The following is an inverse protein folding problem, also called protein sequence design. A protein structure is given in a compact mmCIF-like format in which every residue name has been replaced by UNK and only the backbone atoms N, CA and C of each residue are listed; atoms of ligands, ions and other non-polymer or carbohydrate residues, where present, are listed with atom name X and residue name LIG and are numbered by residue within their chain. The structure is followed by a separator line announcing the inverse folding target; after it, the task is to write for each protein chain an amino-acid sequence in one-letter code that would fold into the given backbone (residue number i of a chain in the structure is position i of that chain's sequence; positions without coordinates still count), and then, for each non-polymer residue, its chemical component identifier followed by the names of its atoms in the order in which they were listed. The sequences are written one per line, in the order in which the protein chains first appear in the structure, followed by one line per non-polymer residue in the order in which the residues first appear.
data_IF_193936147023
#
_entry.id   IF_193936147023
#
_cell.length_a   1.000
_cell.length_b   1.000
_cell.length_c   1.000
_cell.angle_alpha   90.00
_cell.angle_beta   90.00
_cell.angle_gamma   90.00
#
_symmetry.space_group_name_H-M   'P 1'
#
loop_
_entity.id
_entity.type
_entity.pdbx_description
1 polymer ?
#
# COMPACT_ATOMS: atom_id res chain seq x y z
N UNK A 1 47.71 -12.99 -31.52
CA UNK A 1 46.78 -11.93 -31.46
C UNK A 1 45.88 -11.81 -30.78
N UNK A 2 45.60 -10.21 -30.54
CA UNK A 2 44.79 -9.44 -29.49
C UNK A 2 43.53 -9.69 -28.77
N UNK A 3 43.51 -9.94 -27.93
CA UNK A 3 41.82 -9.95 -27.35
C UNK A 3 40.87 -8.62 -27.49
N UNK A 4 39.72 -8.59 -28.26
CA UNK A 4 38.83 -7.35 -28.18
C UNK A 4 38.05 -7.50 -26.94
N UNK A 5 37.96 -6.58 -25.65
CA UNK A 5 37.71 -6.66 -24.58
C UNK A 5 36.81 -5.41 -24.39
N UNK A 6 35.23 -6.12 -24.51
CA UNK A 6 33.88 -4.99 -24.70
C UNK A 6 33.63 -4.64 -22.66
N UNK A 7 34.24 -3.46 -22.58
CA UNK A 7 33.98 -3.21 -21.19
C UNK A 7 32.21 -2.84 -21.20
N UNK A 8 31.64 -3.17 -19.91
CA UNK A 8 30.17 -2.76 -19.76
C UNK A 8 29.95 -0.52 -19.81
N UNK A 9 29.48 -0.39 -20.71
CA UNK A 9 28.96 0.54 -20.79
C UNK A 9 28.27 1.36 -19.65
N UNK A 10 28.34 2.70 -19.24
CA UNK A 10 27.43 3.42 -18.31
C UNK A 10 26.25 3.77 -18.89
N UNK A 11 25.42 2.77 -18.12
CA UNK A 11 24.09 3.15 -18.27
C UNK A 11 23.51 4.44 -17.28
N UNK A 12 22.82 5.32 -18.22
CA UNK A 12 22.48 6.45 -17.51
C UNK A 12 21.10 6.51 -17.53
N UNK A 13 20.49 5.23 -17.38
CA UNK A 13 18.67 4.25 -17.65
C UNK A 13 18.93 4.70 -15.79
N UNK A 14 18.88 5.99 -15.02
CA UNK A 14 18.33 6.34 -13.38
C UNK A 14 16.56 5.28 -13.57
N UNK A 15 16.47 4.16 -13.05
CA UNK A 15 15.13 3.63 -12.91
C UNK A 15 14.36 4.05 -12.52
N UNK A 16 13.14 4.75 -12.75
CA UNK A 16 12.13 5.88 -12.51
C UNK A 16 11.96 5.48 -10.33
N UNK A 17 11.98 6.08 -9.82
CA UNK A 17 11.82 5.87 -8.07
C UNK A 17 10.13 5.32 -8.28
N UNK A 18 10.36 3.84 -7.79
CA UNK A 18 9.19 3.35 -7.10
C UNK A 18 8.19 4.05 -6.49
N UNK A 19 7.23 4.70 -7.67
CA UNK A 19 6.21 5.64 -6.46
C UNK A 19 5.79 5.48 -5.37
N UNK A 20 5.31 6.15 -4.79
CA UNK A 20 4.78 5.78 -2.93
C UNK A 20 3.44 5.35 -3.56
N UNK A 21 2.80 3.79 -2.83
CA UNK A 21 2.03 3.47 -2.96
C UNK A 21 0.34 3.91 -2.69
N UNK A 22 -0.42 3.87 -3.56
CA UNK A 22 -1.84 4.75 -3.16
C UNK A 22 -2.29 4.23 -1.56
N UNK A 23 -2.77 5.28 -0.92
CA UNK A 23 -3.28 5.39 0.63
C UNK A 23 -4.39 3.81 0.52
N UNK A 24 -4.62 2.99 1.72
CA UNK A 24 -5.21 2.24 2.24
C UNK A 24 -6.32 3.72 2.87
N UNK A 25 -7.89 3.17 2.62
CA UNK A 25 -8.46 3.61 3.08
C UNK A 25 -9.77 3.22 3.73
N UNK A 26 -9.22 2.83 5.38
CA UNK A 26 -10.02 2.05 6.14
C UNK A 26 -11.41 2.72 7.03
N UNK A 27 -12.62 2.44 6.72
CA UNK A 27 -13.74 2.65 7.19
C UNK A 27 -13.88 1.81 8.07
N UNK A 28 -14.91 2.49 9.14
CA UNK A 28 -15.77 1.91 10.26
C UNK A 28 -16.68 2.60 10.19
N UNK A 29 -18.04 1.57 10.61
CA UNK A 29 -19.05 1.54 10.50
C UNK A 29 -19.83 1.57 11.96
N UNK A 30 -21.00 1.85 12.17
CA UNK A 30 -21.64 2.28 13.04
C UNK A 30 -22.14 0.38 14.15
N UNK A 31 -22.35 -0.09 12.94
CA UNK A 31 -22.44 -1.60 13.25
C UNK A 31 -21.61 -3.01 13.14
N UNK A 32 -20.36 -1.88 13.38
CA UNK A 32 -19.06 -2.67 13.62
C UNK A 32 -18.32 -3.08 12.40
N UNK A 33 -19.61 -3.24 10.84
CA UNK A 33 -18.01 -3.89 10.12
C UNK A 33 -17.25 -2.67 9.82
N UNK A 34 -15.92 -3.58 9.86
CA UNK A 34 -14.50 -2.04 8.64
C UNK A 34 -14.41 -2.66 7.59
N UNK A 35 -14.21 -2.01 6.84
CA UNK A 35 -14.21 -1.90 4.94
C UNK A 35 -12.66 -1.68 4.96
N UNK A 36 -12.18 -1.77 3.79
CA UNK A 36 -10.69 -2.08 3.70
C UNK A 36 -11.10 -1.63 2.20
N UNK A 37 -9.98 -0.49 1.66
CA UNK A 37 -10.23 0.09 0.11
C UNK A 37 -11.75 -0.05 -0.39
N UNK A 38 -12.87 0.17 0.64
CA UNK A 38 -13.96 -0.46 -0.27
C UNK A 38 -14.84 -2.10 0.00
N UNK A 39 -14.18 -2.66 0.28
CA UNK A 39 -13.78 -4.22 0.35
C UNK A 39 -14.33 -4.57 2.49
N UNK A 40 -15.34 -5.07 2.41
CA UNK A 40 -15.80 -5.39 3.61
C UNK A 40 -14.54 -6.54 4.66
N UNK A 41 -14.21 -6.56 5.63
CA UNK A 41 -12.69 -7.15 5.98
C UNK A 41 -13.76 -7.48 7.85
N UNK A 42 -13.85 -8.37 8.30
CA UNK A 42 -13.77 -9.10 9.44
C UNK A 42 -12.43 -8.08 10.34
N UNK A 43 -12.87 -7.41 11.41
CA UNK A 43 -12.35 -6.95 12.46
C UNK A 43 -10.59 -7.52 12.46
N UNK A 44 -11.18 -9.08 13.15
CA UNK A 44 -10.28 -10.16 13.59
C UNK A 44 -9.68 -10.27 12.65
N UNK A 45 -9.42 -9.86 10.93
CA UNK A 45 -8.73 -10.47 10.19
C UNK A 45 -7.65 -9.17 9.38
N UNK A 46 -8.19 -8.03 10.20
CA UNK A 46 -6.88 -6.70 9.92
C UNK A 46 -6.11 -6.68 10.04
N UNK A 47 -5.37 -7.35 11.22
CA UNK A 47 -4.76 -7.01 11.80
C UNK A 47 -3.23 -7.71 11.01
N UNK A 48 -3.87 -9.30 10.79
CA UNK A 48 -2.86 -9.74 9.70
C UNK A 48 -2.81 -9.06 8.29
N UNK A 49 -3.75 -8.67 7.96
CA UNK A 49 -3.68 -7.85 6.29
C UNK A 49 -2.57 -6.72 6.16
N UNK A 50 -2.80 -5.70 7.56
CA UNK A 50 -2.06 -4.30 7.65
C UNK A 50 -0.54 -5.17 7.57
N UNK A 51 -0.27 -6.21 8.18
CA UNK A 51 1.38 -6.96 8.19
C UNK A 51 1.25 -7.76 6.61
N UNK A 52 1.03 -8.21 6.11
CA UNK A 52 0.87 -8.73 4.85
C UNK A 52 1.21 -7.13 3.74
N UNK A 53 0.21 -6.41 3.65
CA UNK A 53 1.07 -4.88 2.84
C UNK A 53 2.26 -4.48 3.10
N UNK A 54 2.79 -4.43 4.68
CA UNK A 54 4.11 -3.78 5.51
C UNK A 54 5.15 -4.70 4.21
N UNK A 55 4.52 -6.21 4.50
CA UNK A 55 5.65 -6.94 4.01
C UNK A 55 5.96 -6.99 2.62
N UNK A 56 5.10 -7.00 1.68
CA UNK A 56 4.71 -6.60 0.38
C UNK A 56 5.42 -5.30 0.10
N UNK A 57 5.22 -4.02 0.80
CA UNK A 57 5.49 -3.05 0.37
C UNK A 57 7.01 -2.81 0.50
N UNK A 58 7.58 -3.33 1.82
CA UNK A 58 9.28 -3.72 2.01
C UNK A 58 10.07 -2.33 2.30
N UNK A 59 9.26 -1.05 2.73
CA UNK A 59 10.04 0.15 3.01
C UNK A 59 9.04 1.28 2.21
N UNK A 60 8.63 0.82 1.31
CA UNK A 60 7.42 1.94 0.88
C UNK A 60 6.30 1.67 1.18
N UNK A 61 6.18 2.10 2.91
CA UNK A 61 4.84 1.92 3.19
C UNK A 61 3.50 2.85 2.31
N UNK A 62 2.03 2.36 2.57
CA UNK A 62 1.24 3.43 1.86
C UNK A 62 0.42 3.66 3.33
N UNK A 63 0.15 4.88 2.95
CA UNK A 63 -0.54 5.80 3.70
C UNK A 63 -1.95 5.24 4.28
N UNK A 64 -1.94 5.16 5.67
CA UNK A 64 -3.21 4.70 6.61
C UNK A 64 -4.01 5.53 6.15
N UNK A 65 -5.44 6.12 6.20
CA UNK A 65 -6.65 7.06 6.35
C UNK A 65 -7.64 6.04 6.98
N UNK A 66 -7.93 6.60 8.29
CA UNK A 66 -8.80 6.19 8.64
C UNK A 66 -10.25 6.88 8.77
N UNK A 67 -11.18 6.46 8.57
CA UNK A 67 -12.78 7.45 8.72
C UNK A 67 -13.81 6.81 9.08
N UNK A 68 -14.63 6.62 10.12
CA UNK A 68 -15.84 6.53 10.57
C UNK A 68 -17.41 7.15 9.50
N UNK A 69 -17.71 6.21 9.46
CA UNK A 69 -18.95 6.66 8.80
C UNK A 69 -20.09 7.19 9.90
N UNK A 70 -20.04 8.37 10.21
CA UNK A 70 -20.80 8.94 11.00
C UNK A 70 -22.37 9.19 10.12
N UNK A 71 -23.20 8.49 10.64
CA UNK A 71 -24.80 8.51 10.45
C UNK A 71 -25.12 9.73 10.95
N UNK A 72 -25.55 10.70 9.91
CA UNK A 72 -25.73 12.12 10.36
C UNK A 72 -27.39 11.29 11.45
N UNK A 73 -27.21 11.68 13.21
CA UNK A 73 -28.70 11.56 13.46
C UNK A 73 -29.56 12.73 12.83
N UNK A 74 -30.04 11.91 11.99
CA UNK A 74 -31.67 13.00 11.81
C UNK A 74 -32.10 13.56 13.42
N UNK A 75 -32.44 14.31 13.63
CA UNK A 75 -32.99 14.48 14.82
C UNK A 75 -34.35 14.63 14.77
#
# INVERSE_FOLDING_TARGET
MPIPVALPQTTTAVAPPLGRPGPIELRVDAANPVSWSGHAVAVVALQARMQEQARVQAGNLPELRIATDRRPSTR
#
